data_IF_188116155706
#
_entry.id   IF_188116155706
#
_cell.length_a   1.000
_cell.length_b   1.000
_cell.length_c   1.000
_cell.angle_alpha   90.00
_cell.angle_beta   90.00
_cell.angle_gamma   90.00
#
_symmetry.space_group_name_H-M   'P 1'
#
loop_
_entity.id
_entity.type
_entity.pdbx_description
1 polymer ?
#
# COMPACT_ATOMS: atom_id res chain seq x y z
N UNK A 1 20.76 23.36 8.11
CA UNK A 1 20.77 21.73 8.27
C UNK A 1 20.48 21.60 7.42
N UNK A 2 21.38 20.65 6.10
CA UNK A 2 23.11 20.85 5.99
C UNK A 2 23.01 20.67 4.89
N UNK A 3 24.37 21.40 4.47
CA UNK A 3 24.57 21.14 2.54
C UNK A 3 25.75 19.88 2.77
N UNK A 4 25.81 18.94 3.51
CA UNK A 4 26.68 17.92 4.14
C UNK A 4 25.87 16.53 3.56
N UNK A 5 25.03 16.39 3.22
CA UNK A 5 24.67 14.59 2.56
C UNK A 5 24.91 14.40 1.42
N UNK A 6 25.49 15.54 0.07
CA UNK A 6 25.06 15.19 -1.02
C UNK A 6 26.84 14.78 -1.43
N UNK A 7 28.15 14.91 -0.67
CA UNK A 7 29.75 14.83 -0.84
C UNK A 7 29.26 13.17 -0.68
N UNK A 8 28.62 12.43 -0.27
CA UNK A 8 29.44 10.96 0.26
C UNK A 8 28.60 9.88 -0.94
N UNK A 9 27.86 10.15 -1.69
CA UNK A 9 27.13 9.60 -2.67
C UNK A 9 28.26 9.14 -3.94
N UNK A 10 29.29 9.86 -4.00
CA UNK A 10 29.90 10.34 -5.20
C UNK A 10 31.26 9.02 -5.20
N UNK A 11 31.25 8.08 -4.14
CA UNK A 11 32.73 7.26 -3.86
C UNK A 11 32.13 5.63 -3.83
N UNK A 12 30.71 5.36 -4.29
CA UNK A 12 30.63 3.59 -4.25
C UNK A 12 30.39 3.21 -5.33
N UNK A 13 30.53 4.13 -6.66
CA UNK A 13 29.44 3.44 -8.18
C UNK A 13 30.53 2.55 -8.62
N UNK A 14 31.79 2.33 -8.19
CA UNK A 14 32.99 1.23 -8.68
C UNK A 14 32.57 -0.20 -8.22
N UNK A 15 31.58 -1.31 -8.53
CA UNK A 15 32.28 -2.97 -8.73
C UNK A 15 30.84 -3.44 -8.63
N UNK A 16 29.63 -3.30 -8.40
CA UNK A 16 28.77 -4.36 -8.61
C UNK A 16 27.56 -3.75 -9.81
N UNK A 17 27.28 -4.58 -10.93
CA UNK A 17 26.10 -4.04 -11.60
C UNK A 17 24.57 -4.23 -11.39
N UNK A 18 24.34 -3.83 -10.16
CA UNK A 18 23.23 -3.96 -9.54
C UNK A 18 22.31 -2.95 -10.01
N UNK A 19 21.66 -3.05 -10.89
CA UNK A 19 20.35 -1.47 -10.98
C UNK A 19 19.50 -2.13 -9.31
N UNK A 20 20.10 -0.93 -8.55
CA UNK A 20 18.94 -0.29 -7.88
C UNK A 20 17.55 0.51 -8.40
N UNK A 21 16.52 -0.20 -8.46
CA UNK A 21 15.50 0.01 -8.88
C UNK A 21 15.10 0.88 -7.22
N UNK A 22 15.18 2.04 -7.21
CA UNK A 22 14.26 2.84 -5.93
C UNK A 22 13.24 2.84 -6.85
N UNK A 23 12.75 2.30 -6.04
CA UNK A 23 11.28 2.60 -6.33
C UNK A 23 10.58 4.10 -5.57
N UNK A 24 10.73 4.74 -7.05
CA UNK A 24 10.30 6.51 -6.49
C UNK A 24 9.10 6.87 -5.67
N UNK A 25 8.84 7.01 -4.43
CA UNK A 25 8.19 7.64 -3.84
C UNK A 25 7.38 9.14 -4.44
N UNK A 26 6.10 8.56 -4.99
CA UNK A 26 5.24 9.90 -5.85
C UNK A 26 5.66 10.97 -4.85
N UNK A 27 6.51 11.83 -4.95
CA UNK A 27 6.09 13.43 -4.41
C UNK A 27 5.22 14.58 -5.50
N UNK A 28 4.67 15.19 -4.70
CA UNK A 28 3.61 15.81 -5.21
C UNK A 28 4.82 17.24 -5.49
N UNK A 29 4.64 17.70 -6.81
CA UNK A 29 5.19 18.83 -7.49
C UNK A 29 4.48 20.12 -7.38
N UNK A 30 4.46 21.14 -6.46
CA UNK A 30 4.58 22.21 -6.32
C UNK A 30 4.71 23.10 -7.29
N UNK A 31 3.91 24.07 -7.83
CA UNK A 31 4.23 24.90 -8.58
C UNK A 31 4.73 24.50 -10.13
N UNK A 32 4.36 23.37 -10.50
CA UNK A 32 4.37 22.69 -11.83
C UNK A 32 3.11 22.35 -12.13
N UNK A 33 2.69 21.95 -13.45
CA UNK A 33 1.86 21.58 -14.77
C UNK A 33 2.04 20.95 -15.59
N UNK A 34 1.59 19.65 -15.94
CA UNK A 34 1.56 19.11 -17.20
C UNK A 34 0.72 19.78 -18.04
N UNK A 35 1.15 20.56 -19.31
CA UNK A 35 0.04 20.63 -20.36
C UNK A 35 -0.31 19.86 -21.74
N UNK A 36 -1.49 20.45 -22.25
CA UNK A 36 -1.66 19.76 -23.91
C UNK A 36 -2.25 18.50 -23.25
N UNK A 37 -2.10 17.47 -22.28
CA UNK A 37 -2.34 16.27 -22.33
C UNK A 37 -3.53 16.02 -21.63
N UNK A 38 -4.46 16.63 -21.27
CA UNK A 38 -5.48 16.53 -20.49
C UNK A 38 -6.49 16.09 -21.51
N UNK A 39 -6.58 14.55 -21.24
CA UNK A 39 -8.29 14.05 -21.52
C UNK A 39 -9.41 13.73 -20.65
N UNK A 40 -9.31 14.76 -19.18
CA UNK A 40 -10.58 15.14 -19.06
C UNK A 40 -10.24 16.01 -17.30
N UNK A 41 -11.09 17.28 -17.50
CA UNK A 41 -11.43 18.06 -16.80
C UNK A 41 -12.26 17.95 -15.29
N UNK A 42 -12.10 18.23 -14.50
CA UNK A 42 -13.45 17.86 -13.19
C UNK A 42 -12.93 18.74 -12.24
N UNK A 43 -14.59 19.37 -11.37
CA UNK A 43 -14.20 19.95 -10.11
C UNK A 43 -13.46 19.02 -9.28
N UNK A 44 -13.12 19.57 -8.58
CA UNK A 44 -12.51 18.77 -7.27
C UNK A 44 -11.93 19.89 -6.22
N UNK A 45 -12.67 20.12 -5.05
CA UNK A 45 -12.51 20.57 -3.69
C UNK A 45 -10.92 20.95 -3.34
N UNK A 46 -10.20 19.81 -3.33
CA UNK A 46 -9.20 19.42 -3.01
C UNK A 46 -7.98 18.96 -3.78
N UNK A 47 -6.83 19.12 -3.75
CA UNK A 47 -5.84 18.25 -4.58
C UNK A 47 -5.97 16.84 -4.17
N UNK A 48 -6.22 16.20 -2.87
CA UNK A 48 -6.22 14.95 -2.64
C UNK A 48 -7.94 14.37 -3.64
N UNK A 49 -8.98 14.71 -3.03
CA UNK A 49 -9.71 14.61 -4.30
C UNK A 49 -9.89 14.48 -6.14
N UNK A 50 -8.89 15.34 -6.33
CA UNK A 50 -8.62 15.47 -7.69
C UNK A 50 -7.87 13.96 -8.12
N UNK A 51 -6.25 13.64 -7.41
CA UNK A 51 -5.78 12.66 -7.07
C UNK A 51 -6.19 11.20 -6.82
N UNK A 52 -7.88 11.10 -6.10
CA UNK A 52 -8.23 10.07 -6.04
C UNK A 52 -9.01 9.92 -6.89
N UNK A 53 -9.87 10.98 -8.09
CA UNK A 53 -10.26 10.56 -9.10
C UNK A 53 -9.72 9.93 -9.98
N UNK A 54 -9.03 10.33 -10.38
CA UNK A 54 -7.60 9.96 -11.42
C UNK A 54 -6.89 8.74 -10.61
N UNK A 55 -6.68 8.38 -9.71
CA UNK A 55 -6.69 7.30 -8.91
C UNK A 55 -7.25 5.95 -9.24
N UNK A 56 -8.63 6.74 -9.88
CA UNK A 56 -9.66 5.59 -10.00
C UNK A 56 -10.13 5.49 -11.44
N UNK A 57 -9.42 6.33 -12.23
CA UNK A 57 -9.63 6.34 -13.74
C UNK A 57 -8.41 5.79 -14.63
N UNK A 58 -8.65 4.04 -14.81
CA UNK A 58 -7.52 3.51 -15.66
C UNK A 58 -6.28 4.26 -16.85
N UNK A 59 -6.75 5.46 -17.59
CA UNK A 59 -6.15 5.94 -18.64
C UNK A 59 -5.78 7.51 -18.03
N UNK A 60 -5.65 7.28 -16.40
CA UNK A 60 -5.02 8.89 -16.31
C UNK A 60 -3.33 8.48 -15.84
N UNK A 61 -2.48 9.15 -16.35
CA UNK A 61 -1.01 9.11 -15.74
C UNK A 61 -0.64 9.92 -14.68
N UNK A 62 -0.97 10.62 -14.74
CA UNK A 62 -0.76 12.49 -13.73
C UNK A 62 -2.03 13.55 -13.39
N UNK A 63 -1.91 14.01 -12.96
CA UNK A 63 -2.73 15.35 -12.08
C UNK A 63 -2.18 16.38 -12.76
N UNK A 64 -3.02 17.23 -12.74
CA UNK A 64 -2.37 18.85 -12.84
C UNK A 64 -3.57 19.56 -11.59
N UNK A 65 -3.27 19.84 -10.62
CA UNK A 65 -4.30 20.45 -9.56
C UNK A 65 -4.27 21.94 -9.46
N UNK A 66 -5.45 22.70 -10.16
CA UNK A 66 -4.97 24.09 -10.37
C UNK A 66 -6.09 24.67 -9.08
N UNK A 67 -5.12 25.70 -8.18
CA UNK A 67 -5.87 26.00 -7.11
C UNK A 67 -6.68 27.40 -7.41
N UNK A 68 -6.77 28.06 -8.00
CA UNK A 68 -7.57 29.31 -8.10
C UNK A 68 -8.98 28.59 -8.77
N UNK A 69 -9.60 27.54 -9.50
CA UNK A 69 -10.05 26.99 -10.08
C UNK A 69 -10.92 25.69 -9.35
N UNK A 70 -10.46 25.05 -8.40
CA UNK A 70 -10.29 24.13 -8.00
C UNK A 70 -10.45 22.85 -8.98
N UNK A 71 -9.65 22.72 -10.24
CA UNK A 71 -9.64 21.85 -11.62
C UNK A 71 -8.67 21.26 -10.94
N UNK A 72 -9.22 19.98 -11.45
CA UNK A 72 -8.59 18.29 -11.52
C UNK A 72 -8.34 18.41 -13.16
N UNK A 73 -7.04 18.72 -13.34
CA UNK A 73 -6.54 18.62 -14.90
C UNK A 73 -6.61 16.43 -15.05
N UNK A 74 -6.85 15.61 -15.92
CA UNK A 74 -6.42 14.02 -15.70
C UNK A 74 -5.85 14.15 -16.74
N UNK A 75 -4.74 13.92 -16.98
CA UNK A 75 -3.80 13.46 -17.93
C UNK A 75 -3.15 12.47 -18.62
N UNK A 76 -3.30 11.67 -19.65
CA UNK A 76 -2.79 10.42 -20.62
C UNK A 76 -1.54 10.33 -20.68
N UNK A 77 -0.61 11.29 -19.97
CA UNK A 77 0.90 11.19 -20.17
C UNK A 77 1.48 11.89 -19.27
N UNK A 78 2.83 12.06 -18.54
CA UNK A 78 3.33 12.25 -17.83
C UNK A 78 5.19 13.23 -17.72
N UNK A 79 5.77 13.46 -16.49
CA UNK A 79 6.20 14.80 -17.05
C UNK A 79 7.74 13.69 -17.52
N UNK A 80 7.95 12.65 -17.17
CA UNK A 80 8.44 11.33 -17.83
C UNK A 80 8.24 11.10 -19.43
N UNK A 81 7.31 10.90 -19.44
CA UNK A 81 6.61 10.61 -21.25
C UNK A 81 6.39 12.22 -22.06
N UNK A 82 6.78 13.43 -21.45
CA UNK A 82 6.20 14.59 -21.97
C UNK A 82 7.10 15.35 -21.26
N UNK A 83 8.52 15.57 -20.96
CA UNK A 83 9.48 16.68 -20.30
C UNK A 83 9.15 17.87 -20.99
N UNK A 84 9.00 18.14 -22.34
CA UNK A 84 8.85 19.18 -22.96
C UNK A 84 7.82 19.87 -22.48
N UNK A 85 6.39 19.81 -21.83
CA UNK A 85 4.84 19.98 -21.82
C UNK A 85 5.60 20.24 -20.28
N UNK A 86 6.21 19.82 -19.08
CA UNK A 86 5.89 20.20 -17.72
C UNK A 86 6.71 20.86 -17.64
N UNK A 87 5.84 22.17 -17.48
CA UNK A 87 6.19 23.48 -16.99
C UNK A 87 5.95 24.57 -16.16
N UNK A 88 6.21 25.11 -15.62
CA UNK A 88 5.89 25.96 -14.58
C UNK A 88 4.60 26.94 -14.48
N UNK A 89 3.92 26.49 -13.18
CA UNK A 89 3.00 27.30 -13.14
C UNK A 89 2.60 27.09 -11.37
N UNK A 90 2.73 28.53 -10.85
CA UNK A 90 2.64 28.60 -9.30
C UNK A 90 1.74 28.44 -8.80
N UNK A 91 0.29 28.60 -9.33
CA UNK A 91 -1.15 28.60 -9.26
C UNK A 91 -1.29 26.71 -9.42
N UNK A 92 -0.32 25.88 -9.78
CA UNK A 92 -0.82 24.65 -10.12
C UNK A 92 -0.03 23.55 -8.67
N UNK A 93 -0.33 22.24 -9.07
CA UNK A 93 0.13 20.74 -8.44
C UNK A 93 0.18 20.01 -8.97
N UNK A 94 1.27 19.32 -9.64
CA UNK A 94 1.69 17.77 -10.34
C UNK A 94 1.97 16.91 -9.31
N UNK A 95 1.38 15.44 -9.83
CA UNK A 95 1.72 14.29 -9.33
C UNK A 95 1.79 13.69 -10.24
N UNK A 96 2.25 12.37 -11.05
CA UNK A 96 2.35 11.30 -11.82
C UNK A 96 1.02 10.32 -10.96
N UNK A 97 0.68 9.79 -11.61
CA UNK A 97 -0.30 8.62 -11.13
C UNK A 97 0.28 7.01 -10.95
N UNK A 98 1.03 6.65 -10.37
CA UNK A 98 1.92 5.27 -9.96
C UNK A 98 1.11 4.78 -9.92
N UNK A 99 -0.29 5.15 -9.19
CA UNK A 99 -1.34 3.60 -8.93
C UNK A 99 -1.57 3.32 -10.35
N UNK A 100 -0.58 3.66 -11.79
CA UNK A 100 -0.96 2.58 -13.07
C UNK A 100 0.20 1.67 -12.90
N UNK A 101 0.94 1.36 -12.07
CA UNK A 101 0.96 0.33 -11.68
C UNK A 101 -0.09 -1.32 -10.67
N UNK A 102 -0.95 -0.55 -11.07
CA UNK A 102 -2.03 -1.62 -10.62
C UNK A 102 -2.09 -1.77 -9.29
N UNK A 103 -2.20 -0.84 -8.15
CA UNK A 103 -2.21 -1.35 -6.64
C UNK A 103 -2.34 -0.21 -5.77
N UNK A 104 -3.64 0.20 -5.72
CA UNK A 104 -4.26 1.06 -4.43
C UNK A 104 -3.95 0.53 -2.91
N UNK A 105 -3.56 1.68 -2.47
CA UNK A 105 -2.55 1.66 -1.03
C UNK A 105 -3.73 1.93 -0.09
N UNK A 106 -4.10 1.00 1.23
CA UNK A 106 -5.21 0.63 1.95
C UNK A 106 -4.54 1.15 3.11
N UNK A 107 -3.13 1.04 3.50
CA UNK A 107 -3.11 0.72 4.52
C UNK A 107 -1.73 0.55 5.06
N UNK A 108 -1.08 1.78 6.16
CA UNK A 108 0.41 1.43 6.01
C UNK A 108 0.55 1.78 7.61
N UNK A 109 1.77 0.65 8.11
CA UNK A 109 2.30 1.24 9.04
C UNK A 109 4.21 1.69 9.36
N UNK A 110 4.69 2.71 9.00
CA UNK A 110 6.22 2.68 9.13
C UNK A 110 6.33 3.20 11.20
N UNK A 111 7.46 2.56 11.12
CA UNK A 111 8.36 2.65 12.67
C UNK A 111 9.66 3.94 12.68
N UNK A 112 8.90 4.95 12.29
CA UNK A 112 9.74 6.41 12.09
C UNK A 112 10.59 7.06 13.24
N UNK A 113 9.88 6.74 14.77
CA UNK A 113 10.69 7.09 16.20
C UNK A 113 9.46 6.09 17.00
N UNK A 114 10.26 6.47 18.25
CA UNK A 114 8.98 5.55 19.32
C UNK A 114 7.85 6.01 19.48
N UNK A 115 8.01 7.65 19.20
CA UNK A 115 6.45 7.79 19.27
C UNK A 115 5.58 7.54 18.15
N UNK A 116 5.57 6.85 17.27
CA UNK A 116 4.79 6.10 15.87
C UNK A 116 4.07 5.22 16.79
N UNK A 117 4.78 4.36 18.06
CA UNK A 117 4.03 3.60 18.64
C UNK A 117 2.39 4.00 19.20
N UNK A 118 2.60 5.59 19.47
CA UNK A 118 1.66 6.34 20.07
C UNK A 118 0.82 7.02 19.24
N UNK A 119 1.66 7.03 17.79
CA UNK A 119 0.23 7.51 17.07
C UNK A 119 -0.93 7.39 17.05
N UNK A 120 -2.34 8.63 16.79
CA UNK A 120 -3.42 8.28 17.37
C UNK A 120 -3.83 6.86 15.80
N UNK A 121 -4.35 6.10 16.17
CA UNK A 121 -4.84 5.20 15.18
C UNK A 121 -5.91 5.57 14.32
N UNK A 122 -6.19 5.53 12.87
CA UNK A 122 -7.22 6.20 12.45
C UNK A 122 -8.19 4.83 12.40
N UNK A 123 -9.58 4.26 12.25
CA UNK A 123 -10.12 3.15 12.18
C UNK A 123 -11.42 3.70 11.83
N UNK A 124 -11.81 3.06 10.62
CA UNK A 124 -13.07 3.70 9.71
C UNK A 124 -14.20 2.43 8.84
N UNK A 125 -15.29 2.49 8.82
CA UNK A 125 -15.97 1.88 7.72
C UNK A 125 -16.04 2.37 6.49
N UNK A 126 -15.48 3.51 6.52
CA UNK A 126 -15.80 4.45 5.10
C UNK A 126 -14.39 4.51 4.50
N UNK A 127 -14.12 3.94 3.21
CA UNK A 127 -12.54 3.60 2.47
C UNK A 127 -12.34 4.99 2.19
N UNK A 128 -13.05 6.01 1.69
CA UNK A 128 -12.88 7.31 1.14
C UNK A 128 -11.73 7.78 2.49
N UNK A 129 -12.48 8.03 4.08
CA UNK A 129 -11.71 9.01 5.04
C UNK A 129 -10.48 7.66 4.93
N UNK A 130 -10.08 6.76 4.68
CA UNK A 130 -8.56 6.17 4.77
C UNK A 130 -8.02 6.69 3.82
N UNK A 131 -8.66 6.55 2.38
CA UNK A 131 -7.97 7.10 1.58
C UNK A 131 -7.47 8.53 1.09
N UNK A 132 -8.67 9.59 2.18
CA UNK A 132 -8.17 11.09 2.17
C UNK A 132 -6.76 11.53 3.10
N UNK A 133 -6.81 10.31 4.01
CA UNK A 133 -5.74 10.51 4.41
C UNK A 133 -4.15 9.49 4.52
N UNK A 134 -4.22 9.45 3.36
CA UNK A 134 -2.65 8.63 2.98
C UNK A 134 -1.77 8.66 3.43
N UNK A 135 -1.06 10.01 3.53
CA UNK A 135 0.12 10.13 4.72
C UNK A 135 0.05 9.62 5.82
N UNK A 136 -1.26 9.48 6.90
CA UNK A 136 -1.01 9.22 7.83
C UNK A 136 -0.84 8.11 8.45
N UNK A 137 -0.48 7.48 9.42
CA UNK A 137 0.38 6.30 9.86
C UNK A 137 -0.88 5.35 10.38
N UNK A 138 -0.68 4.43 10.61
CA UNK A 138 -2.10 3.42 11.52
C UNK A 138 -3.46 4.05 11.29
N UNK A 139 -3.78 3.30 9.49
CA UNK A 139 -4.98 3.18 9.15
C UNK A 139 -5.39 1.85 9.13
N UNK A 140 -6.88 1.77 9.37
CA UNK A 140 -7.49 0.39 9.75
C UNK A 140 -8.92 0.49 9.21
N UNK A 141 -9.08 0.35 7.90
CA UNK A 141 -10.01 0.06 6.77
C UNK A 141 -11.05 -1.04 7.63
N UNK A 142 -12.09 -1.11 8.18
CA UNK A 142 -12.74 -2.36 8.92
C UNK A 142 -13.00 -2.74 7.71
N UNK A 143 -14.02 -4.07 7.73
CA UNK A 143 -14.31 -4.82 7.07
C UNK A 143 -15.75 -4.10 5.62
N UNK A 144 -16.48 -3.61 6.38
CA UNK A 144 -17.65 -2.52 6.21
C UNK A 144 -17.05 -1.47 4.58
N UNK A 145 -16.17 -1.27 5.26
CA UNK A 145 -15.05 -0.22 4.16
C UNK A 145 -14.57 -0.52 3.24
N UNK A 146 -13.68 -1.78 3.68
CA UNK A 146 -13.31 -2.70 2.57
C UNK A 146 -14.31 -3.15 1.44
N UNK A 147 -15.41 -3.82 2.25
CA UNK A 147 -16.13 -4.28 0.76
C UNK A 147 -16.72 -2.58 0.23
N UNK A 148 -16.88 -1.59 0.70
CA UNK A 148 -17.42 -0.58 0.08
C UNK A 148 -16.84 -0.47 -0.88
N UNK A 149 -15.48 -0.23 -0.64
CA UNK A 149 -13.70 -0.52 -1.48
C UNK A 149 -14.04 -1.14 -2.74
N UNK A 150 -14.56 -2.75 -2.38
CA UNK A 150 -14.75 -3.85 -3.66
C UNK A 150 -15.52 -3.28 -4.43
N UNK A 151 -16.89 -2.93 -3.72
CA UNK A 151 -17.90 -2.60 -4.96
C UNK A 151 -17.53 -1.63 -5.36
N UNK A 152 -16.98 -0.17 -5.01
CA UNK A 152 -17.06 0.88 -6.17
C UNK A 152 -15.84 0.74 -7.15
N UNK A 153 -14.55 -0.14 -6.42
CA UNK A 153 -13.35 -0.29 -7.31
C UNK A 153 -13.22 -1.59 -8.15
N UNK A 154 -13.84 -2.53 -7.40
CA UNK A 154 -13.93 -3.93 -8.58
C UNK A 154 -12.78 -4.72 -8.10
N UNK A 155 -12.15 -4.63 -7.11
CA UNK A 155 -10.76 -4.87 -6.88
C UNK A 155 -10.78 -6.95 -6.72
N UNK A 156 -9.98 -6.99 -7.24
CA UNK A 156 -9.88 -8.96 -7.72
C UNK A 156 -8.56 -9.43 -6.57
N UNK A 157 -7.77 -8.93 -6.54
CA UNK A 157 -6.93 -9.11 -5.21
C UNK A 157 -6.08 -8.13 -4.32
N UNK A 158 -6.02 -8.73 -3.57
CA UNK A 158 -4.83 -8.13 -2.28
C UNK A 158 -3.45 -8.62 -2.32
N UNK A 159 -2.47 -7.35 -1.91
CA UNK A 159 -1.24 -7.48 -2.02
C UNK A 159 -0.96 -7.27 -0.55
N UNK A 160 0.09 -8.20 0.03
CA UNK A 160 0.47 -7.69 1.68
C UNK A 160 2.02 -7.72 1.51
N UNK A 161 2.51 -6.87 2.19
CA UNK A 161 3.84 -6.55 2.29
C UNK A 161 4.29 -6.14 3.86
N UNK A 162 5.38 -6.22 4.01
CA UNK A 162 6.25 -5.58 5.43
C UNK A 162 7.68 -6.53 5.35
N UNK A 163 8.01 -5.25 5.86
CA UNK A 163 10.04 -5.19 6.28
C UNK A 163 10.06 -5.31 7.83
N UNK A 164 10.92 -6.51 7.99
CA UNK A 164 11.50 -5.95 9.86
C UNK A 164 13.11 -6.21 9.40
N UNK A 165 13.72 -5.16 10.05
CA UNK A 165 14.95 -4.82 9.68
C UNK A 165 15.52 -5.85 10.63
N UNK A 166 14.78 -7.01 11.46
CA UNK A 166 15.73 -7.81 12.63
C UNK A 166 14.61 -8.55 12.84
N UNK A 167 14.81 -9.81 12.19
CA UNK A 167 15.92 -10.25 11.71
C UNK A 167 15.98 -10.29 10.14
N UNK A 168 16.07 -9.20 9.67
CA UNK A 168 16.07 -8.57 7.90
C UNK A 168 15.26 -9.54 6.85
N UNK A 169 13.74 -9.70 7.08
CA UNK A 169 12.68 -9.97 6.71
C UNK A 169 11.86 -9.42 5.79
N UNK A 170 11.55 -10.36 4.43
CA UNK A 170 10.56 -9.45 3.70
C UNK A 170 9.74 -10.09 3.11
N UNK A 171 7.94 -10.13 3.94
CA UNK A 171 7.31 -11.01 3.88
C UNK A 171 6.73 -10.17 2.59
N UNK A 172 6.57 -10.20 1.14
CA UNK A 172 5.78 -9.93 0.39
C UNK A 172 4.85 -11.03 -0.57
N UNK A 173 3.78 -10.79 -0.78
CA UNK A 173 2.86 -11.75 -1.06
C UNK A 173 1.47 -11.14 -2.05
N UNK A 174 1.17 -11.93 -2.99
CA UNK A 174 -0.08 -11.03 -3.36
C UNK A 174 -1.31 -12.39 -3.82
N UNK A 175 -2.81 -11.71 -3.45
CA UNK A 175 -3.36 -13.27 -3.74
C UNK A 175 -3.00 -13.61 -5.69
N UNK A 176 -3.84 -14.86 -5.90
CA UNK A 176 -3.86 -15.19 -7.35
C UNK A 176 -5.27 -14.82 -7.68
N UNK A 177 -4.81 -14.30 -9.50
CA UNK A 177 -6.14 -14.53 -10.05
C UNK A 177 -7.01 -15.91 -10.60
N UNK A 178 -7.09 -16.53 -9.22
CA UNK A 178 -7.90 -17.83 -9.45
C UNK A 178 -9.42 -18.12 -9.02
N UNK A 179 -10.08 -18.86 -8.71
CA UNK A 179 -10.75 -19.10 -7.57
C UNK A 179 -10.68 -19.31 -6.22
N UNK A 180 -8.79 -19.31 -5.55
CA UNK A 180 -8.56 -19.64 -4.27
C UNK A 180 -8.60 -17.79 -3.79
N UNK A 181 -7.96 -17.54 -5.07
CA UNK A 181 -7.16 -16.18 -4.63
C UNK A 181 -8.80 -14.73 -3.98
N UNK A 182 -9.48 -15.46 -5.47
CA UNK A 182 -11.01 -14.88 -5.32
C UNK A 182 -11.34 -14.92 -3.65
N UNK A 183 -11.62 -16.40 -2.71
CA UNK A 183 -12.30 -16.31 -2.15
C UNK A 183 -11.32 -15.58 -1.09
N UNK A 184 -9.99 -15.22 -0.98
CA UNK A 184 -8.72 -14.72 -0.13
C UNK A 184 -10.09 -13.08 -0.09
N UNK A 185 -10.05 -12.93 -1.17
CA UNK A 185 -10.49 -11.57 -1.28
C UNK A 185 -12.07 -11.38 -0.77
N UNK A 186 -12.81 -12.66 -0.71
CA UNK A 186 -14.06 -12.63 -0.12
C UNK A 186 -14.35 -12.59 1.58
N UNK A 187 -13.63 -13.48 2.02
CA UNK A 187 -12.99 -13.36 3.10
C UNK A 187 -12.66 -12.19 4.03
N UNK A 188 -11.83 -10.83 3.22
CA UNK A 188 -11.63 -9.75 3.87
C UNK A 188 -12.96 -8.76 3.52
N UNK A 189 -13.55 -9.38 2.95
CA UNK A 189 -15.12 -8.22 2.54
C UNK A 189 -16.42 -8.85 3.22
N UNK A 190 -16.55 -10.17 2.89
CA UNK A 190 -18.02 -10.49 2.76
C UNK A 190 -18.65 -11.88 3.51
N UNK A 191 -17.06 -12.65 3.59
CA UNK A 191 -17.43 -14.22 3.82
C UNK A 191 -16.61 -14.10 5.60
N UNK A 192 -17.42 -15.31 6.19
CA UNK A 192 -16.45 -15.50 7.35
C UNK A 192 -15.72 -16.86 7.12
N UNK A 193 -15.91 -17.79 5.90
CA UNK A 193 -15.18 -18.55 5.43
C UNK A 193 -13.98 -18.54 5.25
N UNK A 194 -13.06 -19.25 5.94
CA UNK A 194 -11.48 -18.74 6.25
C UNK A 194 -11.21 -19.50 4.97
N UNK A 195 -10.47 -19.78 3.95
CA UNK A 195 -10.09 -20.06 2.32
C UNK A 195 -8.79 -20.79 2.48
N UNK A 196 -8.76 -21.40 1.71
CA UNK A 196 -7.50 -22.34 1.46
C UNK A 196 -5.98 -20.97 1.15
N UNK A 197 -4.69 -21.82 1.61
CA UNK A 197 -3.94 -20.55 1.86
C UNK A 197 -2.89 -21.51 0.30
N UNK A 198 -2.66 -22.07 0.51
CA UNK A 198 -2.01 -22.98 -0.66
C UNK A 198 -2.34 -23.03 -2.20
N UNK A 199 -1.56 -22.07 -3.27
CA UNK A 199 -2.38 -21.51 -4.35
C UNK A 199 -3.31 -20.92 -4.64
N UNK A 200 -3.48 -19.46 -3.44
CA UNK A 200 -3.91 -18.57 -3.43
C UNK A 200 -3.32 -17.59 -3.44
N UNK A 201 -2.04 -17.54 -3.37
CA UNK A 201 -1.62 -16.54 -3.58
C UNK A 201 0.07 -16.48 -4.43
N UNK A 202 0.50 -15.74 -4.93
CA UNK A 202 1.87 -16.16 -5.51
C UNK A 202 2.77 -14.68 -4.82
N UNK A 203 4.23 -15.83 -4.28
CA UNK A 203 5.16 -14.71 -3.64
C UNK A 203 6.06 -13.87 -4.81
N UNK A 204 6.10 -12.77 -4.16
CA UNK A 204 7.14 -11.30 -5.26
C UNK A 204 8.57 -11.63 -4.92
N UNK A 205 9.49 -11.01 -5.93
CA UNK A 205 10.30 -11.55 -6.46
C UNK A 205 11.33 -11.39 -5.10
N UNK A 206 11.17 -10.06 -3.90
CA UNK A 206 11.90 -9.59 -2.58
C UNK A 206 11.84 -10.43 -1.54
N UNK A 207 10.30 -11.12 -1.44
CA UNK A 207 9.79 -11.91 -0.51
C UNK A 207 11.26 -13.25 -0.21
N UNK A 208 11.65 -13.27 1.37
CA UNK A 208 12.34 -13.96 1.50
C UNK A 208 11.83 -14.92 2.99
N UNK A 209 10.30 -15.02 2.65
CA UNK A 209 9.91 -14.88 4.11
C UNK A 209 9.87 -16.23 4.25
N UNK A 210 9.73 -17.15 5.49
CA UNK A 210 9.61 -18.69 6.35
C UNK A 210 7.81 -18.76 5.78
N UNK A 211 7.44 -17.59 6.36
CA UNK A 211 5.72 -17.67 6.37
C UNK A 211 5.19 -17.67 5.17
N UNK A 212 5.55 -17.33 3.90
CA UNK A 212 5.16 -17.77 2.70
C UNK A 212 5.41 -18.95 1.78
N UNK A 213 6.37 -19.43 2.32
CA UNK A 213 7.34 -20.85 1.77
C UNK A 213 6.16 -21.91 2.38
N UNK A 214 5.60 -21.36 3.74
CA UNK A 214 5.24 -22.63 4.28
C UNK A 214 3.66 -22.78 4.67
N UNK A 215 2.70 -22.24 3.50
CA UNK A 215 1.52 -22.19 3.35
C UNK A 215 0.73 -23.17 3.93
N UNK A 216 0.90 -24.68 3.48
CA UNK A 216 0.63 -25.54 4.43
C UNK A 216 0.33 -25.47 6.07
N UNK A 217 0.92 -24.50 6.54
CA UNK A 217 1.44 -24.63 7.64
C UNK A 217 0.34 -23.65 8.55
N UNK A 218 -0.39 -22.92 7.54
CA UNK A 218 -1.18 -21.94 7.87
C UNK A 218 -2.31 -22.13 8.55
N UNK A 219 -3.02 -21.25 9.57
CA UNK A 219 -4.11 -20.92 10.15
C UNK A 219 -4.08 -21.92 11.85
N UNK A 220 -4.98 -21.72 12.28
CA UNK A 220 -5.04 -22.05 13.78
C UNK A 220 -5.44 -23.74 13.96
N UNK A 221 -5.25 -24.68 14.86
CA UNK A 221 -5.41 -25.67 14.88
C UNK A 221 -5.16 -26.87 13.50
N UNK A 222 -5.99 -25.39 12.42
CA UNK A 222 -6.66 -26.07 11.08
C UNK A 222 -5.49 -25.68 10.32
N UNK A 223 -4.70 -26.45 9.69
CA UNK A 223 -3.66 -26.45 8.71
C UNK A 223 -4.37 -25.65 7.36
N UNK A 224 -3.37 -25.15 6.31
CA UNK A 224 -3.48 -24.66 5.08
C UNK A 224 -4.90 -23.68 5.32
N UNK A 225 -5.09 -22.74 6.36
CA UNK A 225 -6.13 -21.87 6.39
C UNK A 225 -5.55 -20.59 6.43
N UNK A 226 -6.31 -19.40 5.84
CA UNK A 226 -6.13 -18.03 6.20
C UNK A 226 -7.05 -17.94 7.30
N UNK A 227 -6.10 -16.37 8.20
CA UNK A 227 -7.34 -15.89 9.54
C UNK A 227 -6.83 -17.01 10.59
N UNK A 228 -7.89 -16.36 11.56
CA UNK A 228 -7.96 -17.03 13.04
C UNK A 228 -9.16 -17.42 13.36
N UNK A 229 -9.84 -18.25 13.85
CA UNK A 229 -11.30 -18.43 14.01
C UNK A 229 -11.72 -17.21 14.91
N UNK A 230 -10.81 -17.57 15.93
CA UNK A 230 -10.65 -15.98 17.23
C UNK A 230 -11.12 -14.64 17.04
N UNK A 231 -10.13 -14.18 15.62
CA UNK A 231 -10.13 -13.08 14.58
C UNK A 231 -11.06 -12.99 14.03
N UNK A 232 -12.33 -13.46 13.76
CA UNK A 232 -13.14 -13.55 12.92
C UNK A 232 -14.04 -11.94 12.93
N UNK A 233 -13.27 -10.81 12.92
CA UNK A 233 -14.21 -9.68 13.26
C UNK A 233 -13.73 -8.69 12.39
N UNK A 234 -14.24 -7.59 12.60
CA UNK A 234 -14.61 -6.18 11.06
C UNK A 234 -12.54 -5.60 11.09
N UNK A 235 -12.05 -6.38 12.09
CA UNK A 235 -10.32 -6.03 11.67
C UNK A 235 -9.33 -6.82 11.42
N UNK A 236 -10.04 -8.19 10.93
CA UNK A 236 -8.79 -9.71 10.55
C UNK A 236 -8.29 -9.38 9.32
N UNK A 237 -8.71 -8.01 8.76
CA UNK A 237 -7.60 -7.70 7.48
C UNK A 237 -5.80 -7.72 8.47
N UNK A 238 -6.43 -6.54 9.72
CA UNK A 238 -4.99 -6.48 10.40
C UNK A 238 -4.62 -7.26 11.15
N UNK A 239 -5.85 -7.93 12.20
CA UNK A 239 -5.66 -9.08 13.09
C UNK A 239 -5.33 -10.43 13.16
N UNK A 240 -4.28 -10.96 12.87
CA UNK A 240 -3.77 -12.01 12.89
C UNK A 240 -4.37 -13.09 11.12
N UNK A 241 -4.38 -11.75 9.97
CA UNK A 241 -4.58 -12.34 9.25
C UNK A 241 -4.01 -13.31 8.32
N UNK A 242 -2.79 -14.09 8.67
CA UNK A 242 -1.26 -15.06 8.09
C UNK A 242 -1.35 -15.16 9.51
N UNK A 243 -1.63 -16.78 10.04
CA UNK A 243 -1.20 -17.02 11.05
C UNK A 243 -0.37 -18.86 10.84
N UNK A 244 1.24 -18.64 11.19
CA UNK A 244 1.94 -20.09 11.60
C UNK A 244 1.26 -19.99 13.12
N UNK A 245 1.07 -20.92 13.78
CA UNK A 245 0.68 -21.00 15.29
C UNK A 245 1.95 -21.60 15.68
N UNK A 246 2.20 -20.15 16.88
CA UNK A 246 3.28 -20.40 17.72
C UNK A 246 4.61 -20.54 16.88
N UNK A 247 5.16 -20.20 15.52
CA UNK A 247 5.77 -19.78 14.79
C UNK A 247 6.02 -18.07 14.14
N UNK A 248 5.54 -18.04 13.38
CA UNK A 248 5.35 -16.90 12.36
C UNK A 248 4.05 -16.23 12.00
N UNK A 249 3.83 -15.08 12.54
CA UNK A 249 2.63 -14.08 12.00
C UNK A 249 2.81 -13.22 10.89
N UNK A 250 1.61 -12.76 10.70
CA UNK A 250 1.79 -11.11 9.76
C UNK A 250 0.51 -10.56 10.31
N UNK A 251 0.66 -9.49 11.24
CA UNK A 251 -0.30 -8.62 11.78
C UNK A 251 0.40 -7.24 11.71
N UNK A 252 -0.31 -6.52 11.84
CA UNK A 252 -0.22 -5.21 12.56
C UNK A 252 -1.54 -4.33 13.21
N UNK A 253 -1.77 -4.53 14.64
CA UNK A 253 -2.66 -3.86 14.76
C UNK A 253 -2.63 -3.66 16.27
N UNK A 254 -3.78 -2.52 16.97
CA UNK A 254 -3.60 -2.02 17.81
C UNK A 254 -2.88 -2.37 19.04
N UNK A 255 -3.61 -3.57 19.44
CA UNK A 255 -3.66 -4.30 21.02
C UNK A 255 -2.82 -5.17 21.08
N UNK A 256 -1.42 -5.59 20.48
CA UNK A 256 -0.23 -5.95 21.16
C UNK A 256 0.97 -6.37 20.04
N UNK A 257 0.64 -6.80 18.64
CA UNK A 257 2.00 -7.32 18.12
C UNK A 257 2.23 -6.89 16.69
N UNK A 258 3.21 -6.79 16.66
CA UNK A 258 3.57 -6.02 14.78
C UNK A 258 4.47 -7.31 14.79
N UNK A 259 4.14 -7.87 13.94
CA UNK A 259 4.38 -9.56 13.56
C UNK A 259 4.74 -9.28 11.68
N UNK A 260 6.27 -9.83 11.15
CA UNK A 260 6.38 -9.86 10.36
C UNK A 260 7.38 -11.18 9.58
N UNK A 261 6.99 -12.11 9.45
CA UNK A 261 7.30 -13.58 9.46
C UNK A 261 8.01 -14.17 10.81
N UNK A 262 7.50 -13.41 11.83
CA UNK A 262 7.88 -13.74 13.43
C UNK A 262 7.64 -14.04 14.86
N UNK A 263 7.76 -13.96 15.95
CA UNK A 263 6.68 -13.95 16.99
C UNK A 263 7.04 -12.89 18.07
N UNK A 264 8.18 -12.01 17.35
CA UNK A 264 8.65 -10.64 18.04
C UNK A 264 7.87 -9.59 18.18
N UNK A 265 7.97 -8.82 19.05
CA UNK A 265 6.86 -7.69 19.25
C UNK A 265 8.21 -6.39 18.72
N UNK A 266 9.33 -6.59 18.74
CA UNK A 266 10.22 -6.12 18.90
C UNK A 266 10.47 -5.33 17.83
N UNK A 267 10.27 -3.59 17.47
CA UNK A 267 10.58 -2.60 15.88
C UNK A 267 11.77 -2.00 16.07
N UNK A 268 12.26 -2.03 14.88
CA UNK A 268 13.54 -1.44 14.22
C UNK A 268 13.08 -0.13 13.54
N UNK A 269 13.72 1.30 13.77
CA UNK A 269 12.96 2.30 12.98
C UNK A 269 12.96 1.99 11.60
N UNK A 270 12.29 2.37 10.77
CA UNK A 270 12.07 1.52 8.96
C UNK A 270 11.32 0.55 8.79
N UNK A 271 11.09 -0.21 9.98
CA UNK A 271 10.14 -1.33 10.15
C UNK A 271 8.95 -1.21 9.52
N UNK A 272 7.96 -1.25 8.41
CA UNK A 272 7.06 -1.24 7.56
C UNK A 272 5.87 -2.25 7.17
N UNK A 273 5.08 -2.14 7.03
CA UNK A 273 3.47 -3.08 6.60
C UNK A 273 2.94 -2.03 6.34
N UNK A 274 2.71 -2.67 4.96
CA UNK A 274 1.45 -2.19 3.38
C UNK A 274 0.78 -3.28 3.33
N UNK A 275 -0.62 -2.84 2.97
CA UNK A 275 -1.57 -3.50 2.27
C UNK A 275 -2.31 -2.95 0.93
N UNK A 276 -2.49 -3.24 -0.19
CA UNK A 276 -2.69 -2.95 -1.25
C UNK A 276 -3.70 -3.80 -2.11
N UNK A 277 -4.42 -2.73 -2.83
CA UNK A 277 -5.80 -3.54 -3.78
C UNK A 277 -5.43 -3.35 -4.78
N UNK A 278 -6.15 -4.31 -5.80
CA UNK A 278 -6.16 -3.87 -7.24
C UNK A 278 -6.85 -4.79 -7.94
#
# INVERSE_FOLDING_TARGET
>A
MDQNDQSLATSLSSQTGIRVVYVETTEKEFGYALVGHDFRTVHADNFGRCFFECSLEERCQSVTYLWNGKECKMNKETKKSRPEDFVENPAATYMENNFRGGWTHISRFIMKDQNSMKDQSSTSNSYRTILSNYHSNKQYLLRNGFKQLKDDMGFTQIRFYCFKKKPGRVFHIMTNKNTKGADVVKFFTESDTMPTACGSFTRLPDDNSSLAVNCDKWGYKNNNRWGHQSYLNDKRLFSKPIVWQSNRYYQFSRSKSYSCDDISEDMSLGDTWQIFVR
#
